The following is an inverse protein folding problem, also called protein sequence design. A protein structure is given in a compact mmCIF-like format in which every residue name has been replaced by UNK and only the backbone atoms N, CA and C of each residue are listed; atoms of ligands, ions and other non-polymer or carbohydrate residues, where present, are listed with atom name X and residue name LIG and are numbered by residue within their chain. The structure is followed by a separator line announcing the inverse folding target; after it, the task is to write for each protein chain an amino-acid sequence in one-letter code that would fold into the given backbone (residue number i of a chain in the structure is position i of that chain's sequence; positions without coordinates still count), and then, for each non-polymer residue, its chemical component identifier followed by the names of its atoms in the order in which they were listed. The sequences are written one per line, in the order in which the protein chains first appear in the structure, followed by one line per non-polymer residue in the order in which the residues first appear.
data_IF_009925604983
#
_entry.id   IF_009925604983
#
_cell.length_a   1.000
_cell.length_b   1.000
_cell.length_c   1.000
_cell.angle_alpha   90.00
_cell.angle_beta   90.00
_cell.angle_gamma   90.00
#
_symmetry.space_group_name_H-M   'P 1'
#
loop_
_entity.id
_entity.type
_entity.pdbx_description
1 polymer ?
#
# COMPACT_ATOMS: atom_id res chain seq x y z
N UNK A 1 -24.41 17.03 4.23
CA UNK A 1 -23.90 15.93 4.16
C UNK A 1 -22.63 16.71 4.24
N UNK A 2 -22.21 15.68 5.13
CA UNK A 2 -20.83 16.67 5.24
C UNK A 2 -19.80 15.16 4.80
N UNK A 3 -18.50 16.30 3.76
CA UNK A 3 -17.90 16.02 3.26
C UNK A 3 -17.02 14.74 3.84
N UNK A 4 -16.52 13.49 3.73
CA UNK A 4 -16.12 12.59 4.65
C UNK A 4 -14.40 12.95 4.65
N UNK A 5 -13.87 13.49 5.89
CA UNK A 5 -12.28 13.76 5.71
C UNK A 5 -11.09 13.30 5.20
N UNK A 6 -11.34 13.79 4.18
CA UNK A 6 -9.80 13.33 2.89
C UNK A 6 -8.37 13.24 3.76
N UNK A 7 -8.45 12.11 4.35
CA UNK A 7 -7.16 11.66 4.99
C UNK A 7 -6.03 12.20 4.46
N UNK A 8 -5.24 13.65 4.55
CA UNK A 8 -4.02 13.65 3.94
C UNK A 8 -3.37 12.74 4.41
N UNK A 9 -2.12 11.84 3.60
CA UNK A 9 -1.29 10.86 4.04
C UNK A 9 0.08 10.98 3.39
N UNK A 10 1.01 10.69 4.04
CA UNK A 10 2.20 10.56 3.46
C UNK A 10 2.42 9.30 2.98
N UNK A 11 3.24 9.43 1.42
CA UNK A 11 3.14 7.94 1.11
C UNK A 11 4.53 7.36 1.71
N UNK A 12 4.20 5.78 1.27
CA UNK A 12 5.20 5.21 1.89
C UNK A 12 5.87 5.04 3.45
N UNK A 13 5.26 6.10 4.46
CA UNK A 13 5.77 6.29 5.50
C UNK A 13 4.78 5.34 6.62
N UNK A 14 3.73 4.69 6.63
CA UNK A 14 3.21 4.45 7.78
C UNK A 14 4.12 3.13 8.39
N UNK A 15 4.22 1.94 7.92
CA UNK A 15 5.05 0.99 8.12
C UNK A 15 5.95 0.57 7.01
N UNK A 16 6.98 -0.67 7.86
CA UNK A 16 8.09 -1.17 7.10
C UNK A 16 7.48 -2.36 6.22
N UNK A 17 7.59 -2.37 4.87
CA UNK A 17 6.97 -3.77 3.86
C UNK A 17 7.48 -4.96 4.65
N UNK A 18 8.48 -4.88 5.31
CA UNK A 18 9.38 -6.69 6.05
C UNK A 18 7.57 -6.55 6.93
N UNK A 19 7.92 -5.56 8.05
CA UNK A 19 6.82 -6.05 9.24
C UNK A 19 5.27 -6.15 8.38
N UNK A 20 4.67 -5.86 7.61
CA UNK A 20 3.62 -6.21 6.39
C UNK A 20 3.38 -7.59 5.82
N UNK A 21 4.95 -7.41 5.66
CA UNK A 21 4.70 -9.40 5.21
C UNK A 21 5.26 -10.49 6.16
N UNK A 22 5.46 -9.87 7.25
CA UNK A 22 5.56 -10.79 8.48
C UNK A 22 4.32 -11.22 9.18
N UNK A 23 3.48 -9.75 8.80
CA UNK A 23 2.80 -10.01 9.66
C UNK A 23 1.45 -11.26 8.66
N UNK A 24 2.06 -10.84 7.69
CA UNK A 24 0.76 -11.78 6.40
C UNK A 24 1.45 -13.16 6.84
N UNK A 25 2.36 -13.49 6.69
CA UNK A 25 3.06 -15.17 7.45
C UNK A 25 2.31 -15.54 8.07
N UNK A 26 2.31 -14.84 9.40
CA UNK A 26 1.98 -14.85 11.10
C UNK A 26 0.14 -15.20 10.47
N UNK A 27 -0.38 -14.42 9.94
CA UNK A 27 -2.10 -15.05 9.55
C UNK A 27 -2.19 -15.59 9.02
N UNK A 28 -1.41 -16.44 8.17
CA UNK A 28 -1.46 -17.65 7.38
C UNK A 28 -1.16 -18.58 8.29
N UNK A 29 -0.40 -18.41 9.13
CA UNK A 29 0.34 -20.06 10.30
C UNK A 29 -1.39 -20.34 11.34
N UNK A 30 -1.74 -19.05 11.83
CA UNK A 30 -2.54 -19.09 12.36
C UNK A 30 -4.16 -19.24 11.78
N UNK A 31 -3.96 -18.73 10.99
CA UNK A 31 -5.43 -19.94 9.93
C UNK A 31 -5.14 -20.76 10.01
N UNK A 32 -3.80 -21.80 9.27
CA UNK A 32 -3.76 -23.05 9.26
C UNK A 32 -3.90 -23.69 10.49
N UNK A 33 -3.60 -23.15 11.59
CA UNK A 33 -3.75 -23.61 12.67
C UNK A 33 -4.66 -24.00 13.26
N UNK A 34 -5.90 -23.39 12.76
CA UNK A 34 -7.23 -23.71 12.78
C UNK A 34 -8.02 -24.63 11.97
N UNK A 35 -7.18 -25.02 11.59
CA UNK A 35 -7.80 -26.74 10.41
C UNK A 35 -8.00 -27.55 11.56
N UNK A 36 -8.87 -28.38 11.11
CA UNK A 36 -9.22 -29.52 12.03
C UNK A 36 -8.40 -30.63 11.35
N UNK A 37 -8.15 -31.99 11.91
CA UNK A 37 -7.47 -32.61 11.81
C UNK A 37 -7.83 -33.29 10.64
N UNK A 38 -9.34 -33.61 10.64
CA UNK A 38 -9.56 -34.10 9.36
C UNK A 38 -9.57 -33.45 8.22
N UNK A 39 -9.35 -32.41 7.86
CA UNK A 39 -8.61 -30.92 6.93
C UNK A 39 -7.10 -31.70 6.57
N UNK A 40 -6.60 -31.58 7.68
CA UNK A 40 -4.86 -31.56 7.89
C UNK A 40 -4.73 -32.70 6.83
N UNK A 41 -5.46 -34.09 7.46
CA UNK A 41 -5.12 -35.32 6.87
C UNK A 41 -5.52 -35.49 5.37
N UNK A 42 -6.45 -34.82 4.76
CA UNK A 42 -7.18 -35.27 3.45
C UNK A 42 -6.62 -33.57 2.68
N UNK A 43 -5.76 -32.88 3.02
CA UNK A 43 -5.83 -31.71 1.92
C UNK A 43 -4.61 -31.81 1.45
N UNK A 44 -4.81 -31.76 0.50
CA UNK A 44 -3.02 -31.07 -0.60
C UNK A 44 -2.64 -30.41 -0.23
N UNK A 45 -1.25 -30.27 -0.12
CA UNK A 45 0.16 -29.22 0.70
C UNK A 45 0.21 -28.39 -0.56
N UNK A 46 0.75 -28.60 -1.09
CA UNK A 46 0.88 -27.56 -2.55
C UNK A 46 -0.53 -26.82 -2.98
N UNK A 47 -1.56 -27.42 -3.10
CA UNK A 47 -2.55 -26.43 -3.92
C UNK A 47 -3.55 -25.96 -2.54
N UNK A 48 -3.07 -26.38 -0.93
CA UNK A 48 -3.69 -25.29 -0.36
C UNK A 48 -2.86 -24.07 0.20
N UNK A 49 -1.24 -24.60 -0.33
CA UNK A 49 -0.27 -22.92 -0.19
C UNK A 49 -0.65 -22.24 -1.19
N UNK A 50 -0.53 -22.69 -2.28
CA UNK A 50 -1.15 -21.86 -3.47
C UNK A 50 -2.37 -20.83 -3.07
N UNK A 51 -3.27 -21.66 -2.74
CA UNK A 51 -4.45 -20.71 -2.47
C UNK A 51 -4.66 -19.63 -1.14
N UNK A 52 -3.97 -20.28 -0.36
CA UNK A 52 -3.83 -19.45 0.62
C UNK A 52 -2.83 -17.92 -0.23
N UNK A 53 -2.04 -18.18 -0.39
CA UNK A 53 -1.27 -16.85 -1.62
C UNK A 53 -2.19 -16.19 -2.48
N UNK A 54 -3.10 -16.88 -3.21
CA UNK A 54 -3.58 -16.24 -3.90
C UNK A 54 -4.58 -15.49 -3.08
N UNK A 55 -5.35 -15.69 -2.13
CA UNK A 55 -6.49 -15.38 -1.54
C UNK A 55 -5.69 -13.78 -0.81
N UNK A 56 -4.09 -13.58 -0.52
CA UNK A 56 -3.82 -12.52 -0.19
C UNK A 56 -3.81 -11.85 -0.99
N UNK A 57 -3.97 -11.33 -2.34
CA UNK A 57 -4.06 -10.34 -3.51
C UNK A 57 -3.44 -9.00 -3.37
N UNK A 58 -1.65 -9.67 -3.43
CA UNK A 58 -0.86 -9.06 -3.43
C UNK A 58 -0.53 -8.26 -4.60
N UNK A 59 -1.63 -7.56 -5.46
CA UNK A 59 -1.49 -7.03 -6.52
C UNK A 59 -1.04 -5.65 -5.96
N UNK A 60 -0.12 -5.31 -6.68
CA UNK A 60 1.19 -3.70 -6.21
C UNK A 60 0.15 -2.67 -7.34
N UNK A 61 -0.36 -1.81 -6.53
CA UNK A 61 -1.10 -0.83 -7.21
C UNK A 61 -0.17 -0.41 -8.11
N UNK A 62 -0.71 0.42 -9.18
CA UNK A 62 -0.08 1.16 -10.65
C UNK A 62 -1.08 2.41 -10.65
N UNK A 63 -0.32 3.03 -11.06
CA UNK A 63 -1.18 4.56 -11.55
C UNK A 63 -1.09 4.14 -12.95
N UNK A 64 -2.65 5.04 -13.28
CA UNK A 64 -2.86 4.71 -14.33
C UNK A 64 -3.22 6.09 -15.21
N UNK A 65 -2.33 7.10 -15.85
CA UNK A 65 -1.67 8.05 -15.63
C UNK A 65 -2.00 8.49 -16.97
N UNK A 66 -2.68 7.64 -18.02
CA UNK A 66 -3.31 8.32 -19.36
C UNK A 66 -4.99 8.77 -18.61
N UNK A 67 -5.34 8.73 -17.66
CA UNK A 67 -6.93 8.70 -17.34
C UNK A 67 -6.73 9.98 -15.77
N UNK A 68 -5.68 10.45 -15.98
CA UNK A 68 -5.26 11.80 -14.67
C UNK A 68 -6.18 12.51 -14.95
N UNK A 69 -6.90 12.84 -14.36
CA UNK A 69 -8.12 14.61 -14.54
C UNK A 69 -7.14 15.74 -13.58
N UNK A 70 -7.59 17.09 -13.91
CA UNK A 70 -7.05 17.78 -13.45
C UNK A 70 -8.06 19.28 -12.68
N UNK A 71 -7.34 19.99 -12.17
CA UNK A 71 -8.42 20.77 -11.86
C UNK A 71 -7.62 22.45 -11.19
N UNK A 72 -8.54 23.02 -11.22
CA UNK A 72 -7.29 24.58 -10.37
C UNK A 72 -8.50 24.77 -9.93
N UNK A 73 -8.00 25.07 -8.38
CA UNK A 73 -8.85 25.52 -6.91
C UNK A 73 -8.21 26.67 -6.40
N UNK A 74 -9.42 27.66 -6.18
CA UNK A 74 -8.88 29.08 -5.03
C UNK A 74 -8.99 28.21 -4.07
N UNK A 75 -8.03 28.83 -3.24
CA UNK A 75 -8.20 28.51 -1.76
C UNK A 75 -7.63 29.87 -0.83
N UNK A 76 -8.22 30.35 0.10
CA UNK A 76 -7.76 31.49 1.16
C UNK A 76 -6.49 30.85 1.96
N UNK A 77 -5.35 31.41 2.05
CA UNK A 77 -4.47 30.96 3.44
C UNK A 77 -3.91 32.24 3.82
N UNK A 78 -3.18 31.52 5.04
CA UNK A 78 -2.95 32.52 6.00
C UNK A 78 -1.19 32.76 5.60
N UNK A 79 -0.67 34.15 5.33
CA UNK A 79 0.34 34.32 5.04
C UNK A 79 1.79 33.52 5.92
N UNK A 80 1.25 32.99 7.55
CA UNK A 80 1.98 32.20 7.94
C UNK A 80 2.52 30.72 7.23
N UNK A 81 1.77 30.17 6.60
CA UNK A 81 1.74 29.21 5.85
C UNK A 81 2.45 29.01 4.30
N UNK A 82 2.88 30.77 4.10
CA UNK A 82 3.87 30.86 2.93
C UNK A 82 5.07 30.26 3.08
N UNK A 83 6.39 30.02 2.06
CA UNK A 83 7.52 29.77 2.07
C UNK A 83 8.26 30.49 2.62
N UNK A 84 9.03 29.95 3.55
CA UNK A 84 9.90 30.75 4.64
C UNK A 84 10.61 32.55 3.52
N UNK A 85 10.81 33.00 4.06
CA UNK A 85 10.89 34.64 3.24
C UNK A 85 10.07 35.11 2.49
N UNK A 86 8.75 34.50 2.34
CA UNK A 86 7.63 35.48 1.75
C UNK A 86 7.38 36.30 2.86
N UNK A 87 7.30 37.91 2.04
CA UNK A 87 6.70 38.98 2.81
C UNK A 87 4.89 38.91 3.15
N UNK A 88 4.47 38.99 4.13
CA UNK A 88 2.90 39.04 4.39
C UNK A 88 2.41 39.80 5.56
N UNK A 89 1.08 40.47 5.13
CA UNK A 89 0.70 40.97 6.37
C UNK A 89 -0.07 40.26 7.15
N UNK A 90 0.62 40.39 8.81
CA UNK A 90 -0.26 39.20 9.88
C UNK A 90 -1.98 39.66 9.37
N UNK A 91 -2.94 38.62 10.01
CA UNK A 91 -3.93 38.42 9.89
C UNK A 91 -4.61 38.98 8.87
N UNK A 92 -4.05 38.70 7.06
CA UNK A 92 -4.53 38.91 6.00
C UNK A 92 -4.30 37.49 5.39
N UNK A 93 -5.29 37.36 4.82
CA UNK A 93 -5.56 36.09 3.88
C UNK A 93 -5.00 36.11 2.72
N UNK A 94 -4.44 35.31 2.10
CA UNK A 94 -3.93 35.31 0.41
C UNK A 94 -4.32 34.50 -0.20
N UNK A 95 -5.04 34.98 -1.79
CA UNK A 95 -5.46 34.29 -2.52
C UNK A 95 -4.60 33.30 -3.33
N UNK A 96 -4.78 32.16 -3.10
CA UNK A 96 -3.78 30.81 -3.68
C UNK A 96 -4.46 30.30 -4.98
N UNK A 97 -4.13 29.44 -5.95
CA UNK A 97 -4.46 28.76 -6.55
C UNK A 97 -3.45 27.19 -6.36
N UNK A 98 -4.43 26.44 -6.49
CA UNK A 98 -4.16 24.91 -6.10
C UNK A 98 -4.52 24.41 -7.41
N UNK A 99 -3.61 23.27 -7.69
CA UNK A 99 -3.35 22.49 -8.97
C UNK A 99 -3.61 21.07 -8.34
N UNK A 100 -4.75 20.55 -8.65
CA UNK A 100 -5.16 19.30 -7.78
C UNK A 100 -5.47 17.98 -9.23
N UNK A 101 -4.32 17.16 -8.67
CA UNK A 101 -4.42 15.84 -10.08
C UNK A 101 -4.85 14.54 -9.26
N UNK A 102 -6.06 14.44 -9.81
CA UNK A 102 -6.46 13.18 -9.79
C UNK A 102 -6.22 12.11 -10.09
N UNK A 103 -5.60 11.17 -10.24
CA UNK A 103 -4.86 9.97 -10.69
C UNK A 103 -5.39 8.66 -10.53
N UNK A 104 -6.30 7.81 -11.57
CA UNK A 104 -6.77 6.35 -11.15
C UNK A 104 -5.67 5.25 -10.44
N UNK A 105 -6.00 4.84 -9.94
CA UNK A 105 -5.22 3.80 -9.43
C UNK A 105 -5.88 2.37 -9.52
N UNK A 106 -5.03 0.92 -10.13
CA UNK A 106 -5.53 0.08 -9.73
C UNK A 106 -4.38 -0.88 -9.03
N UNK A 107 -5.16 -2.25 -8.31
CA UNK A 107 -4.12 -2.78 -7.56
C UNK A 107 -4.41 -2.47 -6.20
N UNK A 108 -3.85 -3.08 -5.53
CA UNK A 108 -3.74 -3.17 -3.71
C UNK A 108 -3.37 -1.87 -3.28
N UNK A 109 -3.96 -0.93 -3.11
CA UNK A 109 -4.02 0.63 -2.44
C UNK A 109 -2.89 0.68 -1.33
N UNK A 110 -3.00 -0.44 -0.32
CA UNK A 110 -2.48 -0.88 1.39
C UNK A 110 -0.58 -0.62 1.00
N UNK A 111 0.10 -0.74 -0.37
CA UNK A 111 1.24 -1.08 -0.65
C UNK A 111 1.93 0.59 -0.96
N UNK A 112 0.72 1.47 -1.25
CA UNK A 112 1.06 2.94 -0.61
C UNK A 112 1.47 3.34 0.50
N UNK A 113 0.98 2.60 1.93
CA UNK A 113 1.70 2.74 3.11
C UNK A 113 2.98 2.19 3.34
N UNK A 114 3.64 1.13 2.60
CA UNK A 114 4.33 0.35 3.38
C UNK A 114 5.44 0.84 2.77
N UNK A 115 6.45 1.33 3.32
CA UNK A 115 8.17 1.56 2.86
C UNK A 115 8.74 0.37 2.61
N UNK A 116 9.51 0.31 1.16
CA UNK A 116 10.12 -0.94 0.49
C UNK A 116 11.52 -0.30 1.90
N UNK A 117 12.55 -1.36 1.67
CA UNK A 117 14.12 -1.79 2.23
C UNK A 117 14.70 -0.81 1.75
N UNK A 118 15.50 0.19 2.84
CA UNK A 118 16.43 1.06 2.22
C UNK A 118 16.56 2.29 1.24
N UNK A 119 15.22 2.46 1.08
CA UNK A 119 14.86 3.57 0.75
C UNK A 119 14.47 5.35 1.55
N UNK A 120 15.09 6.14 0.92
CA UNK A 120 15.13 7.44 1.58
C UNK A 120 14.70 8.08 0.71
N UNK A 121 13.55 8.68 0.37
CA UNK A 121 13.67 10.25 -0.67
C UNK A 121 12.07 10.56 -0.52
N UNK A 122 12.08 11.90 -0.57
CA UNK A 122 11.05 12.47 -0.77
C UNK A 122 9.26 12.40 -0.05
N UNK A 123 8.94 12.95 1.13
CA UNK A 123 7.89 13.21 1.31
C UNK A 123 6.76 13.80 0.80
N UNK A 124 6.23 12.42 0.08
CA UNK A 124 4.85 12.68 -0.59
C UNK A 124 3.37 12.96 -0.23
N UNK A 125 2.44 14.25 -0.05
CA UNK A 125 1.51 14.64 0.66
C UNK A 125 0.46 14.12 -0.43
N UNK A 126 -0.32 13.10 -0.35
CA UNK A 126 -1.43 13.23 -0.66
C UNK A 126 -2.99 12.54 -0.56
N UNK A 127 -4.20 12.51 -0.84
CA UNK A 127 -5.37 12.53 -0.55
C UNK A 127 -5.32 11.01 -1.18
N UNK A 128 -5.06 10.12 -0.41
CA UNK A 128 -5.12 8.59 -0.59
C UNK A 128 -6.59 8.15 -0.77
N UNK A 129 -7.69 7.71 -1.82
CA UNK A 129 -8.39 7.15 -1.19
C UNK A 129 -8.55 5.56 -2.04
N UNK A 130 -9.61 4.81 -2.64
CA UNK A 130 -9.65 3.55 -2.85
C UNK A 130 -9.25 3.05 -4.17
N UNK A 131 -9.73 4.21 -4.95
CA UNK A 131 -9.09 4.14 -6.55
C UNK A 131 -8.43 5.34 -7.37
N UNK A 132 -8.20 6.18 -6.45
CA UNK A 132 -7.60 7.10 -6.31
C UNK A 132 -6.21 8.23 -5.85
N UNK A 133 -5.89 8.44 -6.43
CA UNK A 133 -5.11 9.50 -5.33
C UNK A 133 -4.71 10.65 -5.81
N UNK A 134 -5.33 11.60 -5.35
CA UNK A 134 -5.08 13.03 -5.21
C UNK A 134 -3.74 13.76 -4.81
N UNK A 135 -3.09 14.03 -5.73
CA UNK A 135 -2.14 15.22 -5.36
C UNK A 135 -2.19 16.62 -5.60
N UNK A 136 -1.77 17.55 -4.67
CA UNK A 136 -2.09 18.85 -4.66
C UNK A 136 -0.99 19.88 -4.36
N UNK A 137 -1.14 20.33 -5.72
CA UNK A 137 0.48 21.30 -5.74
C UNK A 137 -0.23 22.57 -6.05
N UNK A 138 0.58 23.70 -5.66
CA UNK A 138 0.70 24.82 -5.47
C UNK A 138 2.47 25.82 -5.42
N UNK A 139 2.41 26.31 -6.45
CA UNK A 139 3.93 28.08 -6.11
C UNK A 139 3.36 29.13 -5.29
N UNK A 140 2.23 28.70 -4.53
CA UNK A 140 1.74 30.22 -3.99
C UNK A 140 1.15 31.38 -4.41
N UNK A 141 0.97 30.87 -6.10
CA UNK A 141 0.41 32.10 -6.71
C UNK A 141 -0.22 32.07 -7.44
N UNK A 142 -0.81 32.53 -8.60
CA UNK A 142 -1.81 31.99 -9.81
C UNK A 142 -1.46 31.64 -10.74
N UNK A 143 -1.91 30.65 -11.15
CA UNK A 143 -1.82 29.35 -12.16
C UNK A 143 -2.24 29.44 -13.50
N UNK A 144 -3.21 30.25 -13.46
CA UNK A 144 -4.44 30.34 -14.29
C UNK A 144 -3.68 31.50 -15.31
N UNK A 145 -3.26 31.64 -16.32
CA UNK A 145 -2.58 32.07 -17.50
C UNK A 145 -0.96 32.77 -17.27
N UNK A 146 -0.74 31.55 -16.39
CA UNK A 146 1.02 31.78 -16.11
C UNK A 146 1.76 30.44 -16.57
N UNK A 147 2.29 30.29 -17.82
CA UNK A 147 2.94 29.12 -18.50
C UNK A 147 4.11 28.82 -17.73
N UNK A 148 4.15 29.53 -17.08
CA UNK A 148 5.92 29.24 -16.19
C UNK A 148 5.45 28.30 -15.26
N UNK A 149 4.36 29.48 -14.28
CA UNK A 149 3.48 28.07 -13.36
C UNK A 149 2.93 26.63 -13.36
N UNK A 150 2.45 26.47 -14.81
CA UNK A 150 2.09 25.68 -15.31
C UNK A 150 2.93 24.72 -15.56
N UNK A 151 4.06 24.71 -15.90
CA UNK A 151 5.25 24.03 -16.42
C UNK A 151 6.37 23.64 -15.30
N UNK A 152 5.74 24.63 -14.16
CA UNK A 152 7.03 24.56 -12.81
C UNK A 152 5.55 23.25 -12.29
N UNK A 153 4.80 23.49 -12.15
CA UNK A 153 3.96 22.09 -11.71
C UNK A 153 3.74 21.25 -12.23
N UNK A 154 3.74 21.08 -13.55
CA UNK A 154 4.03 20.05 -14.47
C UNK A 154 5.17 19.04 -13.91
N UNK A 155 6.28 19.55 -13.99
CA UNK A 155 8.16 18.68 -13.71
C UNK A 155 7.50 18.04 -12.43
N UNK A 156 7.18 18.85 -11.47
CA UNK A 156 7.13 19.01 -9.81
C UNK A 156 6.07 17.19 -9.90
N UNK A 157 5.02 17.55 -10.47
CA UNK A 157 4.02 16.02 -10.75
C UNK A 157 4.81 15.34 -11.29
N UNK A 158 5.55 15.44 -12.17
CA UNK A 158 6.56 14.20 -13.08
C UNK A 158 7.55 13.59 -12.06
N UNK A 159 8.15 14.36 -11.25
CA UNK A 159 8.93 13.76 -10.38
C UNK A 159 8.47 13.27 -9.33
N UNK A 160 7.47 13.71 -8.68
CA UNK A 160 6.53 12.97 -7.67
C UNK A 160 6.18 11.42 -8.22
N UNK A 161 5.86 11.09 -9.52
CA UNK A 161 5.10 10.30 -10.16
C UNK A 161 6.14 8.98 -9.90
N UNK A 162 7.39 9.69 -10.86
CA UNK A 162 8.99 9.17 -10.99
C UNK A 162 9.31 8.40 -9.51
N UNK A 163 8.77 8.78 -8.64
CA UNK A 163 8.96 8.87 -7.07
C UNK A 163 8.57 7.72 -6.97
N UNK A 164 7.31 7.91 -6.95
CA UNK A 164 6.28 7.06 -6.89
C UNK A 164 6.25 5.41 -7.15
N UNK A 165 6.53 5.37 -8.41
CA UNK A 165 6.90 4.56 -9.62
C UNK A 165 8.16 3.60 -9.61
N UNK A 166 9.31 3.81 -8.71
CA UNK A 166 10.08 3.66 -8.20
C UNK A 166 9.88 2.56 -7.13
N UNK A 167 9.62 3.75 -5.84
CA UNK A 167 9.23 2.65 -5.06
C UNK A 167 8.17 1.72 -4.85
N UNK A 168 7.18 1.77 -5.94
CA UNK A 168 6.26 0.52 -6.16
C UNK A 168 7.34 -0.59 -7.02
N UNK A 169 7.89 -0.11 -7.86
CA UNK A 169 8.76 -0.88 -8.43
C UNK A 169 9.83 -1.88 -6.75
N UNK A 170 10.24 -0.79 -6.07
CA UNK A 170 11.00 -1.99 -4.96
C UNK A 170 10.42 -2.82 -4.07
N UNK A 171 9.03 -2.60 -3.81
CA UNK A 171 7.98 -3.20 -3.20
C UNK A 171 7.55 -4.82 -4.03
N UNK A 172 7.63 -4.32 -5.61
CA UNK A 172 7.36 -5.36 -6.60
C UNK A 172 8.90 -6.42 -6.69
N UNK A 173 10.18 -5.94 -6.02
CA UNK A 173 11.15 -6.93 -6.52
C UNK A 173 11.04 -7.58 -4.85
N UNK A 174 10.91 -6.82 -3.79
CA UNK A 174 10.60 -7.53 -2.36
C UNK A 174 9.48 -8.28 -2.67
N UNK A 175 8.43 -8.42 -3.22
CA UNK A 175 7.13 -9.57 -3.23
C UNK A 175 7.80 -10.30 -4.25
N UNK A 176 8.18 -10.02 -5.26
CA UNK A 176 8.73 -11.17 -6.20
C UNK A 176 9.64 -12.16 -5.23
N UNK A 177 10.60 -11.76 -4.51
CA UNK A 177 11.52 -13.08 -3.57
C UNK A 177 10.75 -13.33 -2.82
N UNK A 178 9.56 -12.50 -1.61
CA UNK A 178 9.17 -12.49 -0.15
C UNK A 178 8.54 -14.22 -1.17
N UNK A 179 7.41 -13.81 -1.91
CA UNK A 179 6.11 -15.12 -2.40
C UNK A 179 6.58 -16.71 -2.36
N UNK A 180 7.44 -16.68 -3.04
CA UNK A 180 8.51 -17.98 -3.69
C UNK A 180 8.56 -18.52 -2.00
N UNK A 181 9.30 -17.36 -1.35
CA UNK A 181 9.97 -18.37 0.03
C UNK A 181 8.81 -18.26 1.16
N UNK A 182 7.61 -17.35 0.88
CA UNK A 182 6.22 -17.68 1.75
C UNK A 182 6.25 -18.87 1.59
N UNK A 183 5.87 -19.42 -0.18
CA UNK A 183 5.02 -20.54 -0.19
C UNK A 183 6.14 -21.82 0.53
N UNK A 184 7.63 -22.12 0.18
CA UNK A 184 8.11 -22.56 1.03
C UNK A 184 7.99 -23.22 2.64
N UNK A 185 8.19 -22.07 2.82
CA UNK A 185 7.26 -22.48 4.60
C UNK A 185 5.87 -22.05 4.97
N UNK A 186 4.93 -22.39 4.23
CA UNK A 186 3.91 -23.13 4.18
C UNK A 186 3.27 -24.16 3.84
N UNK A 187 4.46 -24.44 3.08
CA UNK A 187 4.41 -26.11 2.49
C UNK A 187 5.01 -27.13 3.64
N UNK A 188 5.98 -26.90 4.04
CA UNK A 188 6.69 -27.10 5.30
C UNK A 188 6.34 -27.13 6.28
N UNK A 189 5.24 -25.96 7.05
CA UNK A 189 4.50 -25.86 8.23
C UNK A 189 3.02 -26.54 7.92
N UNK A 190 2.67 -26.56 6.63
CA UNK A 190 1.91 -27.99 6.35
C UNK A 190 1.73 -28.75 6.65
N UNK A 191 2.77 -29.49 5.71
CA UNK A 191 3.23 -30.80 5.97
C UNK A 191 3.67 -31.70 7.20
N UNK A 192 4.17 -30.68 8.06
CA UNK A 192 4.27 -30.80 9.68
C UNK A 192 2.96 -30.69 10.53
N UNK A 193 2.22 -30.22 10.06
CA UNK A 193 0.62 -29.95 10.81
C UNK A 193 0.31 -31.17 10.38
N UNK A 194 0.32 -31.58 8.92
CA UNK A 194 -0.50 -33.28 7.99
C UNK A 194 -0.15 -34.20 8.88
N UNK A 195 1.01 -34.38 9.24
CA UNK A 195 2.08 -35.66 9.59
C UNK A 195 1.67 -35.81 11.09
N UNK A 196 1.54 -34.91 12.16
CA UNK A 196 0.98 -34.54 13.19
C UNK A 196 -0.27 -34.95 13.48
N UNK A 197 -1.17 -34.27 12.36
CA UNK A 197 -2.40 -34.99 12.55
C UNK A 197 -2.90 -36.45 12.46
N UNK A 198 -2.06 -37.04 11.48
CA UNK A 198 -1.94 -38.55 10.79
C UNK A 198 -1.36 -39.23 12.06
N UNK A 199 -0.37 -38.87 12.64
CA UNK A 199 0.32 -39.84 14.15
C UNK A 199 -0.74 -39.89 15.46
N UNK A 200 -1.51 -38.84 15.41
CA UNK A 200 -2.67 -38.03 16.44
C UNK A 200 -3.30 -39.31 16.22
N UNK A 201 -4.03 -39.51 14.57
CA UNK A 201 -5.07 -39.96 14.46
C UNK A 201 -4.86 -42.22 14.49
N UNK A 202 -3.67 -42.49 14.56
CA UNK A 202 -3.13 -43.67 14.34
C UNK A 202 -2.77 -43.87 16.15
N UNK A 203 -2.23 -43.30 16.72
CA UNK A 203 -2.36 -43.07 18.17
C UNK A 203 -3.27 -43.33 19.04
N UNK A 204 -4.80 -42.64 18.51
CA UNK A 204 -6.09 -43.02 18.53
C UNK A 204 -6.42 -44.07 19.16
N UNK A 205 -6.08 -44.60 17.31
CA UNK A 205 -6.76 -45.92 17.00
C UNK A 205 -6.06 -46.90 17.88
N UNK A 206 -4.65 -46.63 18.00
CA UNK A 206 -4.50 -47.57 18.65
C UNK A 206 -4.62 -47.92 20.69
N UNK A 207 -4.85 -46.62 21.04
CA UNK A 207 -5.44 -46.55 22.40
C UNK A 207 -6.69 -47.06 22.57
N UNK A 208 -7.83 -47.75 21.57
CA UNK A 208 -9.12 -47.71 21.49
C UNK A 208 -8.95 -49.41 21.79
N UNK A 209 -9.13 -49.72 23.29
CA UNK A 209 -9.29 -51.01 23.23
C UNK A 209 -10.44 -51.81 23.04
N UNK A 210 -11.84 -51.22 22.25
CA UNK A 210 -12.62 -51.78 21.35
C UNK A 210 -12.20 -51.84 19.74
N UNK A 211 -11.70 -51.28 19.16
CA UNK A 211 -11.18 -51.87 17.75
C UNK A 211 -10.29 -52.74 17.56
#
# INVERSE_FOLDING_TARGET
MYPRNKRSTTLFKEQRLSEYLNNIEITLKNKIDRYNDFTLINLNVENESEKLIKELQLFIPRLIKEDTTTSIKKEKIDGRQLPSGTYFTPGKLIDIEIANYNIPISGNNFFFKCAPNGFKAMDINVELNIHDINIQLTNYSTITGNDEAIEGLKNLLLKYIEVIEQYLLNIKNELDDFIPKLKEKLVKYLTEKKENAILKEESNDKLNPFK
#
